data_IF_136270626168
#
_entry.id   IF_136270626168
#
_cell.length_a   1.000
_cell.length_b   1.000
_cell.length_c   1.000
_cell.angle_alpha   90.00
_cell.angle_beta   90.00
_cell.angle_gamma   90.00
#
_symmetry.space_group_name_H-M   'P 1'
#
loop_
_entity.id
_entity.type
_entity.pdbx_description
1 polymer ?
#
# COMPACT_ATOMS: atom_id res chain seq x y z
N UNK A 1 34.85 7.86 9.71
CA UNK A 1 34.09 6.23 10.32
C UNK A 1 33.30 6.73 10.88
N UNK A 2 31.95 6.21 10.40
CA UNK A 2 30.79 6.01 10.46
C UNK A 2 30.65 4.85 11.56
N UNK A 3 30.20 5.72 12.98
CA UNK A 3 29.90 4.01 13.88
C UNK A 3 28.89 3.22 13.39
N UNK A 4 29.48 1.63 13.62
CA UNK A 4 28.43 0.42 13.01
C UNK A 4 27.64 0.79 14.50
N UNK A 5 26.78 0.91 13.91
CA UNK A 5 25.40 0.52 14.91
C UNK A 5 24.95 -0.94 14.73
N UNK A 6 25.57 -1.57 15.60
CA UNK A 6 25.12 -2.87 15.71
C UNK A 6 23.82 -3.22 14.84
N UNK A 7 22.89 -2.75 13.91
CA UNK A 7 22.06 -3.26 13.23
C UNK A 7 21.59 -4.74 13.39
N UNK A 8 20.27 -5.06 14.59
CA UNK A 8 19.99 -6.77 14.79
C UNK A 8 18.58 -6.89 13.89
N UNK A 9 18.92 -7.83 13.52
CA UNK A 9 17.56 -8.52 12.44
C UNK A 9 16.88 -9.17 13.44
N UNK A 10 15.41 -9.22 13.70
CA UNK A 10 14.43 -9.48 14.20
C UNK A 10 13.93 -10.90 13.18
N UNK A 11 14.43 -11.91 14.08
CA UNK A 11 14.11 -13.66 13.83
C UNK A 11 13.00 -13.84 14.46
N UNK A 12 11.85 -14.15 13.94
CA UNK A 12 10.76 -15.46 15.08
C UNK A 12 10.85 -16.07 15.60
N UNK A 13 12.24 -16.90 15.38
CA UNK A 13 12.94 -17.42 16.44
C UNK A 13 14.19 -17.23 17.74
N UNK A 14 13.83 -15.93 17.74
CA UNK A 14 14.58 -15.32 19.03
C UNK A 14 16.02 -14.89 18.93
N UNK A 15 16.57 -15.53 17.91
CA UNK A 15 18.07 -15.61 17.23
C UNK A 15 18.18 -14.09 16.94
N UNK A 16 19.04 -13.30 17.66
CA UNK A 16 19.50 -11.52 16.87
C UNK A 16 20.54 -12.20 15.79
N UNK A 17 20.74 -11.91 14.63
CA UNK A 17 22.04 -11.87 14.49
C UNK A 17 22.16 -10.94 12.90
N UNK A 18 23.24 -10.35 13.20
CA UNK A 18 23.57 -9.42 11.98
C UNK A 18 22.46 -8.89 10.90
N UNK A 19 22.01 -8.18 10.62
CA UNK A 19 21.38 -7.77 9.23
C UNK A 19 21.93 -8.10 8.11
N UNK A 20 23.14 -8.04 8.07
CA UNK A 20 24.07 -8.27 6.94
C UNK A 20 24.17 -9.96 6.92
N UNK A 21 23.77 -10.65 7.88
CA UNK A 21 23.82 -12.10 7.74
C UNK A 21 22.22 -12.64 7.57
N UNK A 22 21.14 -11.63 7.65
CA UNK A 22 19.77 -12.25 7.43
C UNK A 22 19.68 -13.05 6.12
N UNK A 23 18.90 -13.89 6.18
CA UNK A 23 18.61 -14.46 4.72
C UNK A 23 17.98 -13.67 3.80
N UNK A 24 17.50 -12.60 3.49
CA UNK A 24 16.58 -12.26 3.25
C UNK A 24 17.68 -10.82 2.81
N UNK A 25 18.52 -10.46 3.19
CA UNK A 25 19.30 -9.62 2.91
C UNK A 25 20.75 -10.01 1.90
N UNK A 26 20.53 -11.65 2.55
CA UNK A 26 21.78 -11.93 1.65
C UNK A 26 21.23 -12.47 0.37
N UNK A 27 19.85 -12.73 0.14
CA UNK A 27 19.14 -13.29 -1.42
C UNK A 27 19.33 -11.85 -2.11
N UNK A 28 18.60 -11.12 -1.55
CA UNK A 28 18.47 -9.33 -2.13
C UNK A 28 19.59 -9.19 -2.66
N UNK A 29 20.76 -9.26 -2.00
CA UNK A 29 22.13 -9.01 -2.08
C UNK A 29 22.45 -9.90 -3.41
N UNK A 30 22.70 -11.16 -3.40
CA UNK A 30 22.66 -12.15 -4.45
C UNK A 30 22.06 -11.59 -6.03
N UNK A 31 20.68 -11.69 -5.98
CA UNK A 31 19.77 -11.10 -6.72
C UNK A 31 20.37 -9.65 -7.60
N UNK A 32 21.01 -8.88 -6.59
CA UNK A 32 21.71 -7.15 -7.15
C UNK A 32 22.52 -7.59 -8.10
N UNK A 33 23.60 -8.91 -6.97
CA UNK A 33 24.72 -9.16 -7.86
C UNK A 33 24.74 -10.05 -9.31
N UNK A 34 23.27 -11.03 -9.49
CA UNK A 34 23.48 -11.69 -10.26
C UNK A 34 22.98 -10.71 -11.69
N UNK A 35 21.76 -9.07 -11.01
CA UNK A 35 21.89 -7.94 -12.56
C UNK A 35 22.95 -7.70 -13.18
N UNK A 36 23.76 -7.24 -11.90
CA UNK A 36 24.87 -6.43 -12.04
C UNK A 36 25.84 -7.73 -13.16
N UNK A 37 25.95 -8.96 -12.86
CA UNK A 37 26.45 -9.53 -13.68
C UNK A 37 26.28 -10.01 -15.19
N UNK A 38 25.08 -9.90 -14.94
CA UNK A 38 23.88 -10.10 -16.63
C UNK A 38 24.88 -8.98 -17.36
N UNK A 39 24.74 -7.65 -16.73
CA UNK A 39 25.62 -6.65 -17.73
C UNK A 39 24.56 -5.96 -18.51
N UNK A 40 23.38 -6.20 -18.91
CA UNK A 40 22.67 -5.83 -20.05
C UNK A 40 22.03 -4.50 -20.08
N UNK A 41 22.04 -4.04 -18.34
CA UNK A 41 21.89 -2.65 -18.43
C UNK A 41 22.96 -1.73 -17.37
N UNK A 42 24.41 -2.57 -17.50
CA UNK A 42 24.95 -1.68 -17.13
C UNK A 42 25.42 -1.19 -15.79
N UNK A 43 24.52 -1.86 -14.98
CA UNK A 43 24.10 -1.34 -13.89
C UNK A 43 25.44 -1.44 -12.66
N UNK A 44 25.66 -1.11 -11.76
CA UNK A 44 27.09 -0.90 -10.63
C UNK A 44 26.14 -1.38 -8.93
N UNK A 45 27.41 -1.80 -8.16
CA UNK A 45 26.73 -2.29 -7.01
C UNK A 45 26.12 -0.60 -6.68
N UNK A 46 26.57 0.12 -6.72
CA UNK A 46 26.34 2.16 -6.44
C UNK A 46 24.65 2.26 -6.47
N UNK A 47 24.27 0.94 -7.56
CA UNK A 47 22.83 1.69 -8.48
C UNK A 47 22.00 0.95 -6.98
N UNK A 48 22.43 -0.05 -6.33
CA UNK A 48 21.06 -1.03 -5.46
C UNK A 48 21.86 -0.89 -3.84
N UNK A 49 20.66 -0.71 -2.85
CA UNK A 49 20.66 -1.01 -1.69
C UNK A 49 19.50 -1.68 -1.07
N UNK A 50 19.82 -2.17 -0.13
CA UNK A 50 18.63 -2.72 0.63
C UNK A 50 18.07 -2.11 1.28
N UNK A 51 16.68 -1.80 1.47
CA UNK A 51 15.73 -1.07 2.26
C UNK A 51 15.72 -1.92 4.02
N UNK A 52 16.12 -1.55 4.73
CA UNK A 52 15.56 -2.05 6.07
C UNK A 52 14.79 -0.69 7.31
N UNK A 53 13.86 -0.92 7.74
CA UNK A 53 13.04 -0.39 8.05
C UNK A 53 13.39 -0.87 9.90
N UNK A 54 13.32 0.47 10.60
CA UNK A 54 13.36 -0.24 12.12
C UNK A 54 11.95 -0.07 12.72
N UNK A 55 11.97 -1.66 13.48
CA UNK A 55 10.22 -1.79 13.84
C UNK A 55 10.14 -0.88 15.42
N UNK A 56 9.10 -1.34 15.89
CA UNK A 56 8.60 -0.80 17.28
C UNK A 56 9.63 -1.23 18.53
N UNK A 57 10.25 -2.33 18.23
CA UNK A 57 11.16 -3.01 19.21
C UNK A 57 12.43 -2.66 19.00
N UNK A 58 12.73 -1.56 17.91
CA UNK A 58 13.99 -1.18 17.57
C UNK A 58 15.02 -2.15 16.88
N UNK A 59 14.46 -2.92 16.40
CA UNK A 59 15.27 -3.98 15.41
C UNK A 59 15.28 -3.57 14.14
N UNK A 60 15.64 -4.31 13.27
CA UNK A 60 15.79 -3.55 11.89
C UNK A 60 14.58 -4.93 11.47
N UNK A 61 14.10 -4.75 10.41
CA UNK A 61 13.42 -5.79 9.26
C UNK A 61 13.21 -5.26 7.76
N UNK A 62 13.55 -6.30 7.26
CA UNK A 62 13.93 -6.51 5.66
C UNK A 62 12.46 -6.03 5.15
N UNK A 63 12.98 -4.48 3.70
CA UNK A 63 11.54 -4.42 3.14
C UNK A 63 11.65 -4.05 1.94
N UNK A 64 13.07 -4.23 1.09
CA UNK A 64 13.18 -4.33 -0.20
C UNK A 64 14.93 -4.46 -0.72
N UNK A 65 14.70 -4.63 -1.63
CA UNK A 65 15.79 -4.27 -2.88
C UNK A 65 15.43 -3.52 -3.61
N UNK A 66 15.72 -2.24 -3.40
CA UNK A 66 16.16 -0.84 -4.26
C UNK A 66 16.95 -0.33 -5.15
N UNK A 67 16.20 -0.01 -6.50
CA UNK A 67 16.82 0.51 -7.51
C UNK A 67 17.29 2.29 -7.46
N UNK A 68 18.48 2.69 -7.80
CA UNK A 68 18.23 3.95 -7.47
C UNK A 68 17.60 4.44 -9.23
N UNK A 69 17.22 6.04 -8.85
CA UNK A 69 16.67 6.70 -9.93
C UNK A 69 17.30 6.83 -11.31
N UNK A 70 18.88 6.62 -10.57
CA UNK A 70 20.26 6.48 -12.01
C UNK A 70 20.07 5.53 -12.47
N UNK A 71 19.90 4.48 -11.44
CA UNK A 71 19.86 2.86 -12.03
C UNK A 71 18.90 2.93 -13.10
N UNK A 72 17.39 2.96 -12.93
CA UNK A 72 16.60 3.35 -13.52
C UNK A 72 16.70 3.92 -15.40
N UNK A 73 17.48 4.93 -15.00
CA UNK A 73 18.03 6.13 -16.02
C UNK A 73 19.21 4.88 -16.66
N UNK A 74 19.30 4.70 -16.58
CA UNK A 74 20.83 3.29 -17.51
C UNK A 74 19.96 2.36 -17.71
N UNK A 75 18.71 1.56 -16.93
CA UNK A 75 18.22 0.74 -17.69
C UNK A 75 17.31 1.12 -18.78
N UNK A 76 16.58 2.20 -18.94
CA UNK A 76 15.72 2.85 -19.93
C UNK A 76 16.53 3.18 -21.19
N UNK A 77 17.82 3.55 -21.07
CA UNK A 77 18.98 3.31 -21.75
C UNK A 77 18.62 2.65 -23.10
N UNK A 78 19.01 1.64 -22.17
CA UNK A 78 19.64 0.14 -22.44
C UNK A 78 18.34 -1.00 -23.15
N UNK A 79 16.80 -0.19 -22.73
CA UNK A 79 15.94 -1.18 -23.39
C UNK A 79 15.59 -0.56 -25.09
N UNK A 80 14.78 -1.61 -25.37
CA UNK A 80 14.62 -1.63 -27.21
C UNK A 80 13.33 -0.75 -27.23
N UNK A 81 12.55 -1.06 -26.16
CA UNK A 81 10.74 0.06 -26.17
C UNK A 81 11.30 0.64 -25.18
N UNK A 82 11.89 1.59 -24.91
CA UNK A 82 11.55 2.62 -24.00
C UNK A 82 10.82 3.54 -23.48
N UNK A 83 10.88 4.39 -22.04
CA UNK A 83 9.51 5.33 -21.46
C UNK A 83 9.86 6.21 -23.19
N UNK A 84 8.32 6.38 -22.82
CA UNK A 84 8.08 7.45 -24.07
C UNK A 84 7.12 8.62 -23.38
N UNK A 85 7.77 9.69 -23.56
CA UNK A 85 7.38 10.88 -22.73
C UNK A 85 6.13 11.24 -23.22
N UNK A 86 5.86 11.33 -24.65
CA UNK A 86 4.79 11.59 -25.12
C UNK A 86 3.16 10.66 -24.81
N UNK A 87 3.36 9.94 -23.93
CA UNK A 87 2.30 8.95 -23.49
C UNK A 87 1.97 9.47 -21.27
N UNK A 88 3.06 10.75 -21.48
CA UNK A 88 2.54 11.18 -20.08
C UNK A 88 1.72 12.03 -19.93
N UNK A 89 0.79 11.80 -19.13
CA UNK A 89 -0.34 13.15 -18.78
C UNK A 89 0.02 13.82 -17.18
N UNK A 90 -0.67 14.45 -17.21
CA UNK A 90 -0.47 15.22 -15.47
C UNK A 90 -2.00 15.80 -15.14
N UNK A 91 -1.95 15.42 -13.73
CA UNK A 91 -3.18 16.03 -13.03
C UNK A 91 -3.18 16.69 -12.02
N UNK A 92 -3.28 18.09 -11.79
CA UNK A 92 -2.94 18.44 -10.17
C UNK A 92 -3.81 18.44 -9.58
N UNK A 93 -5.09 18.19 -9.82
CA UNK A 93 -6.26 17.99 -8.75
C UNK A 93 -6.95 16.70 -8.58
N UNK A 94 -5.50 15.47 -8.51
CA UNK A 94 -6.03 14.10 -8.00
C UNK A 94 -6.21 14.14 -6.76
N UNK A 95 -7.20 13.15 -6.44
CA UNK A 95 -7.99 12.65 -5.38
C UNK A 95 -7.05 13.35 -3.88
N UNK A 96 -7.26 13.36 -2.70
CA UNK A 96 -7.17 14.45 -1.79
C UNK A 96 -6.03 15.36 -1.89
N UNK A 97 -5.94 16.41 -2.91
CA UNK A 97 -5.04 17.38 -3.90
C UNK A 97 -3.28 16.57 -3.85
N UNK A 98 -3.63 15.60 -4.48
CA UNK A 98 -2.17 14.73 -4.75
C UNK A 98 -2.28 15.05 -6.20
N UNK A 99 -0.65 15.31 -6.36
CA UNK A 99 -0.36 15.70 -7.88
C UNK A 99 0.39 14.66 -8.03
N UNK A 100 -0.27 14.16 -9.60
CA UNK A 100 -0.37 12.83 -10.38
C UNK A 100 -0.05 13.02 -11.41
N UNK A 101 1.47 12.00 -11.73
CA UNK A 101 1.46 12.11 -13.24
C UNK A 101 1.24 10.86 -13.39
N UNK A 102 0.39 10.57 -14.83
CA UNK A 102 0.18 9.17 -15.32
C UNK A 102 0.67 8.90 -16.70
N UNK A 103 1.25 7.58 -17.15
CA UNK A 103 1.55 6.91 -18.03
C UNK A 103 0.61 5.99 -18.69
N UNK A 104 0.31 6.34 -20.13
CA UNK A 104 -0.48 5.44 -20.38
C UNK A 104 0.17 5.19 -22.04
N UNK A 105 0.24 4.05 -22.28
CA UNK A 105 1.05 3.47 -23.20
C UNK A 105 0.23 2.25 -23.91
N UNK A 106 -0.86 1.96 -24.70
CA UNK A 106 -1.25 1.02 -25.21
C UNK A 106 -0.77 0.11 -25.90
N UNK A 107 -0.01 1.00 -26.65
CA UNK A 107 1.17 -0.43 -27.60
C UNK A 107 2.07 -0.92 -26.95
N UNK A 108 2.54 -0.42 -25.65
CA UNK A 108 3.14 -1.18 -24.57
C UNK A 108 2.53 -1.67 -23.87
N UNK A 109 1.26 -1.95 -24.04
CA UNK A 109 0.12 -2.59 -22.38
C UNK A 109 0.27 -1.81 -21.37
N UNK A 110 1.06 -0.48 -21.22
CA UNK A 110 1.25 -0.46 -19.91
C UNK A 110 0.80 0.97 -19.64
N UNK A 111 -0.17 0.77 -18.10
CA UNK A 111 -0.85 2.14 -17.99
C UNK A 111 -0.03 2.11 -16.28
N UNK A 112 0.66 3.37 -15.79
CA UNK A 112 1.27 3.49 -14.82
C UNK A 112 1.47 4.97 -14.24
N UNK A 113 1.20 5.00 -12.68
CA UNK A 113 1.00 6.70 -11.96
C UNK A 113 2.27 6.75 -10.92
N UNK A 114 2.63 7.75 -10.66
CA UNK A 114 3.28 8.47 -9.90
C UNK A 114 2.53 9.74 -9.39
N UNK A 115 2.29 9.50 -7.62
CA UNK A 115 1.85 10.50 -6.60
C UNK A 115 2.51 10.89 -5.99
N UNK A 116 2.15 12.21 -5.61
CA UNK A 116 2.41 13.16 -4.37
C UNK A 116 1.98 13.87 -3.77
N UNK A 117 1.99 13.55 -2.36
CA UNK A 117 0.70 14.42 -1.69
C UNK A 117 2.01 14.79 -0.61
N UNK A 118 1.65 16.07 0.67
CA UNK A 118 1.74 16.17 1.68
C UNK A 118 2.06 15.27 2.43
N UNK A 119 1.43 13.77 2.51
CA UNK A 119 1.90 13.02 3.47
C UNK A 119 3.19 12.03 3.04
N UNK A 120 3.28 12.18 1.37
CA UNK A 120 4.23 10.84 1.20
C UNK A 120 5.44 11.55 0.07
N UNK A 121 5.34 13.18 0.32
CA UNK A 121 6.86 13.96 -0.16
C UNK A 121 6.69 15.31 0.87
N UNK A 122 8.05 15.49 1.34
CA UNK A 122 8.49 16.20 2.15
C UNK A 122 9.15 17.16 1.58
N UNK A 123 9.66 17.09 0.87
CA UNK A 123 10.71 18.01 -0.47
C UNK A 123 10.06 19.16 -1.13
N UNK A 124 10.59 20.07 -1.07
CA UNK A 124 10.67 21.25 -1.73
C UNK A 124 10.24 21.41 -3.39
N UNK A 125 10.29 19.85 -4.17
CA UNK A 125 9.96 19.86 -5.49
C UNK A 125 8.86 18.16 -5.81
N UNK A 126 7.46 18.44 -5.26
CA UNK A 126 7.18 17.70 -5.38
C UNK A 126 6.44 17.05 -7.15
N UNK A 127 6.96 17.96 -7.54
CA UNK A 127 6.33 17.96 -9.20
C UNK A 127 7.46 16.71 -9.73
N UNK A 128 8.76 16.79 -9.47
CA UNK A 128 9.88 16.64 -9.96
C UNK A 128 9.91 14.92 -9.14
N UNK A 129 9.77 14.69 -8.24
CA UNK A 129 9.14 13.50 -7.74
C UNK A 129 7.98 13.01 -7.91
N UNK A 130 7.00 13.47 -8.43
CA UNK A 130 5.70 12.57 -8.97
C UNK A 130 6.22 12.06 -10.26
N UNK A 131 7.12 12.68 -11.10
CA UNK A 131 7.26 12.11 -12.32
C UNK A 131 8.35 11.29 -12.53
N UNK A 132 8.86 11.26 -10.84
CA UNK A 132 10.46 10.13 -11.23
C UNK A 132 9.72 9.11 -10.84
N UNK A 133 8.85 9.18 -9.76
CA UNK A 133 8.05 7.63 -9.38
C UNK A 133 7.18 6.83 -10.36
N UNK A 134 6.53 7.98 -11.60
CA UNK A 134 5.85 7.23 -12.37
C UNK A 134 6.92 7.08 -13.25
N UNK A 135 8.35 7.01 -13.93
CA UNK A 135 9.09 6.88 -14.65
C UNK A 135 10.14 5.90 -14.28
N UNK A 136 10.41 5.88 -12.86
CA UNK A 136 11.30 4.57 -12.30
C UNK A 136 10.00 3.59 -12.25
N UNK A 137 8.86 3.23 -11.82
CA UNK A 137 8.00 2.01 -12.47
C UNK A 137 7.46 1.56 -13.63
N UNK A 138 7.22 2.54 -14.71
CA UNK A 138 7.14 2.35 -15.91
C UNK A 138 9.13 1.36 -16.51
N UNK A 139 9.75 2.24 -16.43
CA UNK A 139 11.19 1.82 -16.34
C UNK A 139 11.19 0.33 -15.84
N UNK A 140 10.96 0.04 -14.51
CA UNK A 140 10.55 -1.18 -13.81
C UNK A 140 10.42 -2.10 -14.35
N UNK A 141 9.09 -1.63 -14.48
CA UNK A 141 7.96 -3.05 -15.60
C UNK A 141 7.80 -2.98 -16.87
N UNK A 142 8.83 -1.81 -17.75
CA UNK A 142 9.50 -2.52 -18.92
C UNK A 142 10.64 -3.61 -19.24
N UNK A 143 11.69 -3.52 -17.79
CA UNK A 143 12.59 -4.35 -17.76
C UNK A 143 12.10 -5.49 -16.75
N UNK A 144 11.11 -5.46 -16.57
CA UNK A 144 10.56 -6.79 -15.74
C UNK A 144 11.30 -6.76 -14.33
N UNK A 145 12.19 -6.16 -14.00
CA UNK A 145 12.60 -6.07 -12.53
C UNK A 145 11.48 -5.72 -11.66
N UNK A 146 10.42 -5.17 -11.86
CA UNK A 146 9.07 -4.74 -10.98
C UNK A 146 8.59 -6.42 -10.40
N UNK A 147 8.73 -7.24 -11.61
CA UNK A 147 8.31 -8.69 -11.54
C UNK A 147 8.86 -9.10 -10.32
N UNK A 148 10.13 -9.14 -10.00
CA UNK A 148 11.11 -9.52 -9.19
C UNK A 148 11.38 -9.02 -7.98
N UNK A 149 10.74 -8.06 -7.53
CA UNK A 149 10.78 -7.54 -6.04
C UNK A 149 11.38 -6.10 -6.00
N UNK A 150 11.76 -5.61 -7.13
CA UNK A 150 12.84 -4.85 -6.90
C UNK A 150 12.08 -3.60 -7.46
N UNK A 151 12.48 -2.27 -6.36
CA UNK A 151 11.08 -1.29 -5.85
C UNK A 151 12.57 0.11 -6.56
N UNK A 152 11.59 0.80 -6.50
CA UNK A 152 12.88 2.10 -6.78
C UNK A 152 12.92 3.03 -5.43
N UNK A 153 13.88 3.45 -5.51
CA UNK A 153 14.08 4.68 -4.51
C UNK A 153 13.32 5.68 -4.17
N UNK A 154 12.35 6.13 -4.73
CA UNK A 154 11.33 7.46 -4.85
C UNK A 154 10.27 6.31 -4.50
N UNK A 155 10.19 5.31 -4.20
CA UNK A 155 9.17 4.70 -3.23
C UNK A 155 9.66 4.38 -1.88
N UNK A 156 10.92 4.37 -1.81
CA UNK A 156 11.46 3.81 -0.61
C UNK A 156 11.42 3.96 1.03
N UNK A 157 10.59 5.68 0.51
CA UNK A 157 10.08 6.67 1.32
C UNK A 157 8.68 5.99 2.21
N UNK A 158 7.70 5.18 1.01
CA UNK A 158 6.36 5.22 1.13
C UNK A 158 6.32 3.73 2.06
N UNK A 159 7.76 3.05 1.76
CA UNK A 159 7.88 1.62 2.83
C UNK A 159 8.35 2.41 4.46
N UNK A 160 9.05 3.68 4.57
CA UNK A 160 9.35 4.00 5.67
C UNK A 160 8.36 4.21 6.96
N UNK A 161 6.31 4.41 6.35
CA UNK A 161 5.82 4.88 7.34
C UNK A 161 4.72 3.96 7.43
N UNK A 162 5.02 2.46 7.45
CA UNK A 162 4.06 1.86 7.46
C UNK A 162 5.06 0.93 9.00
N UNK A 163 3.94 1.19 10.13
CA UNK A 163 3.72 0.68 10.85
C UNK A 163 3.56 -0.82 10.71
N UNK A 164 4.35 -1.56 11.10
CA UNK A 164 4.32 -3.55 11.16
C UNK A 164 3.93 -3.67 9.29
N UNK A 165 4.74 -4.80 9.01
CA UNK A 165 3.72 -6.02 7.85
C UNK A 165 2.87 -6.52 8.34
N UNK A 166 1.68 -5.98 7.72
CA UNK A 166 0.75 -6.70 7.72
C UNK A 166 1.03 -8.01 7.98
N UNK A 167 0.64 -8.88 8.61
CA UNK A 167 1.22 -10.37 8.15
C UNK A 167 0.31 -10.59 6.71
N UNK A 168 1.51 -10.88 5.90
CA UNK A 168 1.06 -11.00 4.38
C UNK A 168 -0.14 -11.90 4.70
N UNK A 169 -1.54 -11.38 4.25
CA UNK A 169 -2.43 -12.14 4.66
C UNK A 169 -2.79 -13.70 4.26
N UNK A 170 -2.93 -14.58 5.31
CA UNK A 170 -3.01 -15.89 5.14
C UNK A 170 -4.20 -15.98 3.69
N UNK A 171 -4.13 -16.60 2.83
CA UNK A 171 -5.30 -17.16 2.29
C UNK A 171 -6.08 -17.95 2.89
N UNK A 172 -6.78 -16.41 3.42
CA UNK A 172 -7.92 -17.11 4.14
C UNK A 172 -8.88 -17.86 2.90
N UNK A 173 -9.14 -19.08 2.67
CA UNK A 173 -9.84 -19.63 2.22
C UNK A 173 -11.27 -18.58 2.13
N UNK A 174 -11.50 -18.21 0.55
CA UNK A 174 -12.89 -16.79 0.59
C UNK A 174 -13.79 -16.90 1.29
N UNK A 175 -13.58 -15.85 2.17
CA UNK A 175 -14.40 -15.38 3.45
C UNK A 175 -15.49 -15.06 2.58
N UNK A 176 -16.59 -15.39 2.78
CA UNK A 176 -18.00 -15.08 1.82
C UNK A 176 -18.12 -13.67 1.94
N UNK A 177 -17.82 -12.77 1.31
CA UNK A 177 -17.94 -11.10 1.20
C UNK A 177 -19.50 -11.01 1.71
N UNK A 178 -19.93 -10.77 2.51
CA UNK A 178 -21.06 -10.76 3.34
C UNK A 178 -21.45 -9.19 2.96
N UNK A 179 -22.37 -9.30 2.02
CA UNK A 179 -22.78 -7.64 1.72
C UNK A 179 -23.33 -6.84 2.93
N UNK A 180 -22.98 -5.73 3.41
CA UNK A 180 -23.48 -4.49 3.85
C UNK A 180 -24.84 -4.49 3.33
N UNK A 181 -25.59 -3.92 4.55
CA UNK A 181 -26.59 -3.02 3.86
C UNK A 181 -26.57 -1.72 3.40
N UNK A 182 -26.92 -1.39 1.93
CA UNK A 182 -27.26 0.32 1.22
C UNK A 182 -27.59 1.01 1.89
N UNK A 183 -27.42 2.11 1.41
CA UNK A 183 -28.08 3.35 2.15
C UNK A 183 -29.23 3.42 2.19
N UNK A 184 -30.25 2.97 1.34
CA UNK A 184 -31.53 2.89 1.44
C UNK A 184 -32.19 2.11 2.52
N UNK A 185 -31.56 0.95 2.72
CA UNK A 185 -31.65 0.34 3.86
C UNK A 185 -31.53 0.52 5.00
N UNK A 186 -30.64 1.78 5.13
CA UNK A 186 -30.48 2.28 6.46
C UNK A 186 -31.40 3.53 6.91
N UNK A 187 -31.52 3.98 5.67
CA UNK A 187 -32.72 5.26 5.92
C UNK A 187 -34.33 4.52 6.31
N UNK A 188 -34.50 3.55 5.48
CA UNK A 188 -35.84 2.73 5.83
C UNK A 188 -35.49 2.21 7.11
N UNK A 189 -34.53 1.62 8.19
CA UNK A 189 -34.45 1.12 9.33
C UNK A 189 -34.76 2.62 10.40
N UNK A 190 -34.52 3.94 9.89
CA UNK A 190 -34.51 5.42 10.96
C UNK A 190 -36.10 5.61 10.46
N UNK A 191 -36.23 5.62 9.49
CA UNK A 191 -37.77 5.58 9.31
C UNK A 191 -38.57 4.38 9.88
N UNK A 192 -38.19 3.46 10.32
CA UNK A 192 -39.23 2.34 11.10
C UNK A 192 -39.05 2.97 12.51
N UNK A 193 -37.60 3.40 12.86
CA UNK A 193 -37.63 3.57 14.17
C UNK A 193 -38.21 5.07 15.07
N UNK A 194 -38.27 5.73 13.79
CA UNK A 194 -39.11 7.03 13.95
C UNK A 194 -40.85 6.72 14.12
N UNK A 195 -40.88 5.97 12.69
CA UNK A 195 -42.59 5.61 13.08
C UNK A 195 -42.65 4.73 14.56
N UNK A 196 -42.21 4.11 15.02
CA UNK A 196 -42.53 2.89 16.07
C UNK A 196 -41.87 3.95 17.33
N UNK A 197 -40.93 4.33 17.57
CA UNK A 197 -40.38 5.18 19.09
C UNK A 197 -40.35 6.37 18.66
N UNK A 198 -40.48 7.20 17.79
CA UNK A 198 -40.55 9.02 17.66
C UNK A 198 -39.30 9.50 17.83
N UNK A 199 -39.19 10.31 19.12
CA UNK A 199 -37.94 10.95 19.35
C UNK A 199 -36.60 10.10 19.42
N UNK A 200 -36.91 8.77 20.02
CA UNK A 200 -36.23 7.81 20.86
C UNK A 200 -35.50 6.99 19.44
N UNK A 201 -35.70 7.60 18.12
CA UNK A 201 -35.35 6.13 17.19
C UNK A 201 -34.15 6.39 17.08
N UNK A 202 -33.24 7.18 17.19
CA UNK A 202 -31.75 7.04 17.15
C UNK A 202 -31.30 6.24 18.52
N UNK A 203 -31.53 6.24 19.48
CA UNK A 203 -31.01 5.86 20.85
C UNK A 203 -31.67 4.15 20.69
N UNK A 204 -32.92 3.75 19.86
CA UNK A 204 -33.33 2.55 19.87
C UNK A 204 -31.89 1.85 18.71
N UNK A 205 -32.21 2.63 17.40
CA UNK A 205 -31.37 2.09 16.34
C UNK A 205 -29.73 1.49 17.03
N UNK A 206 -29.07 2.72 17.98
CA UNK A 206 -27.76 2.24 18.49
C UNK A 206 -28.25 1.15 19.38
N UNK A 207 -28.50 1.49 19.97
CA UNK A 207 -28.90 0.07 20.93
C UNK A 207 -28.92 -1.08 20.29
N UNK A 208 -29.77 -1.54 19.33
CA UNK A 208 -29.71 -2.65 18.78
C UNK A 208 -28.44 -2.65 18.18
N UNK A 209 -27.71 -1.91 17.53
CA UNK A 209 -26.19 -2.13 17.10
C UNK A 209 -25.15 -2.25 18.46
N UNK A 210 -25.51 -1.84 18.81
CA UNK A 210 -24.07 -2.08 20.01
C UNK A 210 -24.95 -3.50 20.77
N UNK A 211 -26.05 -4.27 20.83
CA UNK A 211 -26.17 -5.47 21.15
C UNK A 211 -25.74 -6.49 19.91
N UNK A 212 -25.85 -6.46 18.87
CA UNK A 212 -24.95 -6.58 17.82
C UNK A 212 -23.17 -6.70 17.70
N UNK A 213 -23.13 -6.03 18.23
CA UNK A 213 -21.33 -5.50 17.81
C UNK A 213 -21.03 -4.67 17.70
N UNK A 214 -21.83 -3.91 16.49
CA UNK A 214 -21.89 -2.97 15.49
C UNK A 214 -21.45 -1.61 15.78
N UNK A 215 -20.78 -1.22 15.42
CA UNK A 215 -20.41 0.61 15.64
C UNK A 215 -21.31 1.37 14.71
N UNK A 216 -21.28 1.33 13.88
CA UNK A 216 -22.79 2.10 12.98
C UNK A 216 -23.84 0.64 12.54
N UNK A 217 -24.45 1.45 11.95
CA UNK A 217 -25.92 0.83 10.93
C UNK A 217 -24.50 0.42 9.33
N UNK A 218 -24.26 0.61 8.91
CA UNK A 218 -22.82 0.81 8.15
C UNK A 218 -22.77 -1.07 8.08
N UNK A 219 -22.19 -1.26 9.21
CA UNK A 219 -21.82 -2.75 9.67
C UNK A 219 -22.36 -3.78 9.78
N UNK A 220 -23.88 -3.36 9.22
CA UNK A 220 -25.07 -4.65 9.63
C UNK A 220 -24.54 -5.33 8.46
N UNK A 221 -24.97 -6.25 8.62
CA UNK A 221 -25.02 -7.57 7.23
C UNK A 221 -26.14 -7.54 6.89
N UNK A 222 -26.51 -7.27 5.11
CA UNK A 222 -27.71 -7.99 4.71
C UNK A 222 -28.54 -8.56 4.73
N UNK A 223 -27.72 -9.61 5.24
CA UNK A 223 -28.77 -11.13 5.53
C UNK A 223 -29.22 -10.73 7.18
N UNK A 224 -28.97 -9.73 7.81
CA UNK A 224 -29.49 -9.87 9.50
C UNK A 224 -30.31 -8.11 9.41
N UNK A 225 -30.65 -7.71 7.99
CA UNK A 225 -31.54 -6.63 7.84
C UNK A 225 -32.97 -7.05 8.48
N UNK A 226 -33.59 -8.11 8.34
CA UNK A 226 -34.75 -8.44 8.56
C UNK A 226 -35.05 -8.53 10.14
N UNK A 227 -33.98 -9.07 10.67
CA UNK A 227 -34.23 -9.64 12.37
C UNK A 227 -33.69 -8.35 12.82
N UNK A 228 -32.47 -7.36 12.13
CA UNK A 228 -32.83 -5.75 13.10
C UNK A 228 -34.14 -5.12 12.76
N UNK A 229 -34.84 -5.43 11.72
CA UNK A 229 -36.13 -4.47 11.47
C UNK A 229 -36.97 -5.04 12.95
N UNK A 230 -37.53 -6.00 13.31
CA UNK A 230 -38.01 -6.87 14.09
C UNK A 230 -37.42 -6.49 15.04
N UNK A 231 -36.33 -6.65 16.07
CA UNK A 231 -35.63 -5.94 16.79
C UNK A 231 -35.79 -4.95 17.09
N UNK A 232 -36.04 -3.47 16.44
CA UNK A 232 -36.30 -1.83 16.31
C UNK A 232 -37.16 -2.00 16.67
N UNK A 233 -38.41 -2.59 15.92
CA UNK A 233 -40.13 -2.37 16.19
C UNK A 233 -40.52 -3.29 17.46
N UNK A 234 -40.07 -4.50 18.11
CA UNK A 234 -40.35 -4.99 19.15
C UNK A 234 -39.82 -4.46 20.53
N UNK A 235 -38.55 -3.74 20.43
CA UNK A 235 -37.72 -2.93 21.18
C UNK A 235 -38.49 -2.22 22.66
N UNK A 236 -38.56 -2.34 23.64
CA UNK A 236 -39.17 -2.05 24.28
C UNK A 236 -38.05 -1.40 25.67
N UNK A 237 -37.72 0.03 25.87
CA UNK A 237 -36.92 0.83 26.64
C UNK A 237 -37.39 0.20 28.36
N UNK A 238 -36.14 -0.40 28.60
CA UNK A 238 -36.06 -1.17 29.87
C UNK A 238 -36.35 0.41 30.94
#
# INVERSE_FOLDING_TARGET
MFGEKKMEYSNKKGTDIPVWQSPKYLESRKKAEEIIKDGRYGLAEADFWILMNETKSGKMAYTGLILSHNGCLKINDKLEDKFRPECVAMDKDGYNGSLVYSYCCPEQGLYEVGEVNPKNCKIEYPYAMALKRMQDRVVLKLSKLAYSGIYSEVEADEFAVHDEPEAAPEVVPDAEVVPMIDKAARKELFALAGEVHGDNAKAVVKAVCDAHGWKTTSDIPAKDLEAVRKEIFEYKAA
#
